data_IF_371891692296
#
_entry.id   IF_371891692296
#
_cell.length_a   1.000
_cell.length_b   1.000
_cell.length_c   1.000
_cell.angle_alpha   90.00
_cell.angle_beta   90.00
_cell.angle_gamma   90.00
#
_symmetry.space_group_name_H-M   'P 1'
#
loop_
_entity.id
_entity.type
_entity.pdbx_description
1 polymer ?
#
# COMPACT_ATOMS: atom_id res chain seq x y z
N UNK A 1 35.21 -19.72 87.45
CA UNK A 1 36.16 -19.34 86.04
C UNK A 1 36.21 -20.73 85.20
N UNK A 2 37.05 -21.59 85.95
CA UNK A 2 37.47 -23.07 84.71
C UNK A 2 36.29 -23.50 84.70
N UNK A 3 35.08 -23.35 85.29
CA UNK A 3 33.08 -24.17 84.65
C UNK A 3 33.08 -22.99 83.49
N UNK A 4 32.90 -21.74 82.95
CA UNK A 4 33.03 -21.46 81.86
C UNK A 4 33.72 -21.61 81.04
N UNK A 5 34.95 -21.62 80.62
CA UNK A 5 35.86 -21.92 80.19
C UNK A 5 35.53 -23.38 79.53
N UNK A 6 35.62 -24.69 80.24
CA UNK A 6 34.99 -25.60 80.11
C UNK A 6 33.77 -25.58 79.57
N UNK A 7 33.20 -24.74 80.05
CA UNK A 7 31.45 -25.01 78.95
C UNK A 7 31.78 -24.45 77.86
N UNK A 8 32.61 -23.30 77.71
CA UNK A 8 32.50 -22.80 76.46
C UNK A 8 33.70 -23.95 75.47
N UNK A 9 34.47 -24.28 76.01
CA UNK A 9 35.06 -25.21 74.94
C UNK A 9 33.83 -26.87 74.67
N UNK A 10 32.81 -27.18 75.55
CA UNK A 10 32.31 -28.53 75.45
C UNK A 10 31.10 -27.88 74.58
N UNK A 11 30.48 -26.41 74.68
CA UNK A 11 29.44 -26.28 73.32
C UNK A 11 30.27 -26.33 71.90
N UNK A 12 31.43 -25.82 72.04
CA UNK A 12 32.45 -26.00 70.60
C UNK A 12 32.40 -27.09 70.20
N UNK A 13 32.00 -28.61 71.35
CA UNK A 13 32.14 -30.14 70.63
C UNK A 13 31.30 -30.54 70.14
N UNK A 14 29.89 -29.91 70.68
CA UNK A 14 29.03 -30.05 70.91
C UNK A 14 28.18 -29.40 69.61
N UNK A 15 27.81 -30.59 68.30
CA UNK A 15 27.10 -30.51 67.30
C UNK A 15 25.31 -29.84 67.64
N UNK A 16 25.18 -28.75 66.38
CA UNK A 16 23.90 -28.12 66.79
C UNK A 16 23.80 -26.81 67.79
N UNK A 17 24.79 -26.55 68.00
CA UNK A 17 24.68 -25.19 68.74
C UNK A 17 25.00 -23.87 67.72
N UNK A 18 24.32 -22.89 67.31
CA UNK A 18 24.61 -21.88 66.87
C UNK A 18 24.84 -20.66 67.08
N UNK A 19 24.28 -20.50 68.36
CA UNK A 19 24.68 -19.27 69.62
C UNK A 19 25.06 -20.00 70.69
N UNK A 20 26.04 -19.11 71.47
CA UNK A 20 25.88 -19.08 72.96
C UNK A 20 25.67 -17.71 73.60
N UNK A 21 25.43 -18.01 74.35
CA UNK A 21 25.13 -16.43 75.43
C UNK A 21 25.73 -17.01 76.84
N UNK A 22 26.17 -16.33 76.92
CA UNK A 22 26.85 -15.74 78.05
C UNK A 22 26.55 -14.83 79.10
N UNK A 23 25.48 -15.29 80.12
CA UNK A 23 24.80 -14.18 81.13
C UNK A 23 25.04 -14.90 82.16
N UNK A 24 25.00 -13.88 83.01
CA UNK A 24 25.01 -13.82 84.78
C UNK A 24 23.27 -13.96 85.22
N UNK A 25 22.77 -13.94 86.18
CA UNK A 25 21.62 -14.00 87.10
C UNK A 25 21.71 -12.45 87.66
N UNK A 26 20.71 -12.19 88.66
CA UNK A 26 21.10 -10.89 89.55
C UNK A 26 22.21 -11.36 90.32
N UNK A 27 22.88 -10.84 90.87
CA UNK A 27 23.91 -11.01 91.51
C UNK A 27 24.99 -10.23 92.57
N UNK A 28 25.78 -10.40 93.29
CA UNK A 28 26.62 -9.14 94.17
C UNK A 28 28.00 -9.11 92.98
N UNK A 29 28.96 -7.80 93.20
CA UNK A 29 29.88 -7.38 91.85
C UNK A 29 30.89 -8.69 92.00
N UNK A 30 30.79 -9.62 92.58
CA UNK A 30 31.97 -10.61 93.31
C UNK A 30 31.67 -11.63 92.08
N UNK A 31 30.16 -12.18 91.44
CA UNK A 31 29.97 -13.07 90.68
C UNK A 31 30.29 -12.32 89.43
N UNK A 32 30.34 -11.34 89.79
CA UNK A 32 31.23 -10.64 87.68
C UNK A 32 32.22 -10.98 87.43
N UNK A 33 33.43 -11.24 89.05
CA UNK A 33 34.59 -11.36 88.59
C UNK A 33 35.53 -12.31 88.21
N UNK A 34 34.61 -13.35 87.75
CA UNK A 34 34.76 -14.66 87.44
C UNK A 34 34.81 -14.18 85.39
N UNK A 35 34.26 -13.53 85.36
CA UNK A 35 33.96 -12.74 83.70
C UNK A 35 35.52 -11.78 83.14
N UNK A 36 35.94 -11.35 84.13
CA UNK A 36 37.25 -10.40 83.99
C UNK A 36 38.53 -10.91 84.34
N UNK A 37 38.33 -12.65 84.14
CA UNK A 37 39.71 -13.25 84.21
C UNK A 37 40.10 -13.60 82.40
N UNK A 38 41.67 -13.51 82.51
CA UNK A 38 41.97 -13.84 81.21
C UNK A 38 41.82 -15.05 80.41
N UNK A 39 41.51 -15.69 80.60
CA UNK A 39 41.32 -17.39 80.75
C UNK A 39 39.74 -17.65 80.14
N UNK A 40 38.78 -16.80 80.49
CA UNK A 40 38.00 -16.70 79.81
C UNK A 40 37.73 -16.05 78.91
N UNK A 41 38.09 -14.67 78.77
CA UNK A 41 38.39 -13.94 77.66
C UNK A 41 39.10 -14.74 76.45
N UNK A 42 40.38 -15.73 76.90
CA UNK A 42 41.00 -16.25 75.81
C UNK A 42 39.63 -17.44 75.31
N UNK A 43 39.27 -17.85 75.92
CA UNK A 43 38.47 -18.79 75.69
C UNK A 43 37.50 -18.34 74.77
N UNK A 44 36.57 -17.38 75.02
CA UNK A 44 35.61 -16.61 74.59
C UNK A 44 36.12 -16.51 72.81
N UNK A 45 37.15 -15.39 72.05
CA UNK A 45 37.91 -15.27 71.51
C UNK A 45 38.12 -16.53 70.86
N UNK A 46 38.41 -17.56 71.21
CA UNK A 46 39.02 -18.64 70.21
C UNK A 46 37.43 -19.63 70.18
N UNK A 47 36.21 -19.42 70.11
CA UNK A 47 35.12 -20.04 70.11
C UNK A 47 34.75 -19.67 68.89
N UNK A 48 33.88 -20.84 68.45
CA UNK A 48 33.97 -21.26 66.61
C UNK A 48 32.53 -20.58 66.79
N UNK A 49 31.69 -20.74 67.72
CA UNK A 49 30.15 -20.47 67.61
C UNK A 49 30.25 -19.13 68.38
N UNK A 50 29.18 -18.13 67.80
CA UNK A 50 29.44 -17.07 68.10
C UNK A 50 28.80 -16.79 69.74
N UNK A 51 29.42 -15.72 70.21
CA UNK A 51 29.32 -15.57 71.76
C UNK A 51 28.70 -14.25 72.29
N UNK A 52 27.21 -14.25 72.70
CA UNK A 52 26.41 -12.97 73.12
C UNK A 52 26.61 -13.03 74.46
N UNK A 53 27.41 -11.76 74.81
CA UNK A 53 27.55 -11.49 76.24
C UNK A 53 26.64 -10.57 77.20
N UNK A 54 25.99 -11.53 78.13
CA UNK A 54 24.65 -10.75 78.75
C UNK A 54 24.75 -10.98 80.30
N UNK A 55 26.16 -9.95 80.21
CA UNK A 55 26.64 -9.88 82.16
C UNK A 55 26.21 -8.80 82.84
N UNK A 56 25.43 -7.46 82.35
CA UNK A 56 24.28 -6.28 82.95
C UNK A 56 24.59 -5.40 82.19
N UNK A 57 23.85 -4.07 82.83
CA UNK A 57 23.91 -2.88 82.70
C UNK A 57 25.04 -1.95 82.40
N UNK A 58 24.73 -1.09 82.33
CA UNK A 58 26.04 -0.13 81.49
C UNK A 58 26.97 0.34 82.82
N UNK A 59 26.73 0.06 83.68
CA UNK A 59 27.97 -0.03 84.79
C UNK A 59 28.68 -1.21 85.24
N UNK A 60 28.51 -2.61 84.66
CA UNK A 60 28.71 -3.70 84.76
C UNK A 60 29.47 -4.16 84.02
N UNK A 61 30.36 -3.46 83.23
CA UNK A 61 31.43 -4.05 81.69
C UNK A 61 32.03 -5.06 82.17
N UNK A 62 32.84 -5.78 82.09
CA UNK A 62 33.22 -6.61 81.99
C UNK A 62 34.06 -7.12 80.71
N UNK A 63 35.76 -7.91 81.27
CA UNK A 63 36.61 -8.33 79.97
C UNK A 63 35.81 -9.07 78.66
N UNK A 64 35.17 -10.47 79.62
CA UNK A 64 33.76 -10.99 78.56
C UNK A 64 33.15 -10.33 77.73
N UNK A 65 32.48 -9.12 77.84
CA UNK A 65 31.75 -8.13 77.03
C UNK A 65 32.69 -7.67 76.00
N UNK A 66 34.08 -7.10 76.03
CA UNK A 66 34.68 -6.57 74.93
C UNK A 66 35.10 -7.36 74.35
N UNK A 67 35.20 -9.13 74.22
CA UNK A 67 35.69 -10.25 73.80
C UNK A 67 34.35 -11.08 73.04
N UNK A 68 33.11 -10.58 72.99
CA UNK A 68 32.01 -11.41 73.00
C UNK A 68 31.81 -10.61 71.57
N UNK A 69 31.32 -11.50 70.48
CA UNK A 69 31.13 -11.18 69.38
C UNK A 69 29.61 -9.49 69.48
N UNK A 70 28.70 -10.16 70.38
CA UNK A 70 27.99 -9.23 70.48
C UNK A 70 27.64 -8.99 71.99
N UNK A 71 27.04 -7.79 72.92
CA UNK A 71 26.78 -7.57 74.27
C UNK A 71 25.28 -7.26 74.08
N UNK A 72 24.75 -8.04 75.32
CA UNK A 72 23.49 -7.27 75.13
C UNK A 72 23.46 -7.14 76.88
N UNK A 73 22.45 -6.16 77.47
CA UNK A 73 22.37 -5.40 78.69
C UNK A 73 21.42 -6.76 79.11
N UNK A 74 20.66 -7.83 78.58
CA UNK A 74 20.42 -8.72 80.03
C UNK A 74 19.87 -10.09 79.50
N UNK A 75 20.24 -11.50 79.79
CA UNK A 75 20.03 -12.74 78.99
C UNK A 75 18.78 -12.73 78.10
N UNK A 76 17.46 -11.71 78.32
CA UNK A 76 16.50 -12.09 77.52
C UNK A 76 16.44 -11.11 76.80
N UNK A 77 17.72 -10.02 76.55
CA UNK A 77 17.74 -9.05 75.49
C UNK A 77 19.16 -9.86 74.51
N UNK A 78 19.88 -10.79 75.02
CA UNK A 78 20.39 -11.65 74.12
C UNK A 78 19.61 -13.02 73.50
N UNK A 79 18.80 -13.17 74.24
CA UNK A 79 17.87 -14.22 73.42
C UNK A 79 16.92 -13.75 72.48
N UNK A 80 16.35 -12.21 72.65
CA UNK A 80 15.89 -11.32 71.53
C UNK A 80 16.73 -10.73 70.49
N UNK A 81 17.77 -10.88 70.54
CA UNK A 81 19.05 -10.93 69.53
C UNK A 81 19.44 -11.79 68.88
N UNK A 82 19.38 -12.79 69.68
CA UNK A 82 19.83 -14.51 68.79
C UNK A 82 18.63 -14.72 67.96
N UNK A 83 17.36 -14.40 68.01
CA UNK A 83 16.12 -15.19 67.94
C UNK A 83 15.58 -14.46 66.70
N UNK A 84 15.17 -13.95 65.27
CA UNK A 84 14.81 -13.34 64.58
C UNK A 84 13.05 -13.62 65.54
N UNK A 85 12.51 -12.17 64.96
CA UNK A 85 11.12 -12.15 65.42
C UNK A 85 10.23 -12.81 64.47
N UNK A 86 8.93 -14.07 65.45
CA UNK A 86 8.54 -14.72 64.83
C UNK A 86 7.22 -13.56 63.82
N UNK A 87 6.79 -12.24 64.08
CA UNK A 87 5.30 -11.41 63.57
C UNK A 87 6.36 -10.88 62.36
N UNK A 88 7.92 -9.99 62.40
CA UNK A 88 8.50 -9.72 61.55
C UNK A 88 8.72 -10.93 60.32
N UNK A 89 9.25 -12.22 60.38
CA UNK A 89 9.19 -13.22 59.72
C UNK A 89 8.34 -13.59 58.70
N UNK A 90 6.82 -13.41 59.39
CA UNK A 90 5.49 -14.13 58.99
C UNK A 90 5.28 -12.63 57.70
N UNK A 91 5.31 -11.47 58.22
CA UNK A 91 5.07 -10.28 57.67
C UNK A 91 6.15 -10.07 56.53
N UNK A 92 7.37 -10.86 56.42
CA UNK A 92 8.29 -10.87 55.10
C UNK A 92 7.86 -12.08 54.19
N UNK A 93 7.18 -12.87 55.13
CA UNK A 93 6.95 -14.08 53.88
C UNK A 93 5.53 -13.52 53.02
N UNK A 94 4.59 -12.83 53.58
CA UNK A 94 3.47 -12.15 53.55
C UNK A 94 3.96 -11.88 52.05
N UNK A 95 5.00 -10.47 51.94
CA UNK A 95 5.33 -9.74 50.98
C UNK A 95 5.76 -10.19 50.08
N UNK A 96 6.99 -11.11 50.26
CA UNK A 96 7.27 -11.89 49.31
C UNK A 96 6.04 -12.64 48.27
N UNK A 97 5.06 -13.28 49.01
CA UNK A 97 3.93 -14.10 48.26
C UNK A 97 3.19 -12.72 47.52
N UNK A 98 2.99 -11.73 47.98
CA UNK A 98 1.93 -10.53 47.40
C UNK A 98 3.19 -10.24 46.20
N UNK A 99 4.55 -10.27 46.17
CA UNK A 99 5.19 -9.55 45.06
C UNK A 99 5.16 -11.06 44.02
N UNK A 100 5.39 -12.12 44.50
CA UNK A 100 5.49 -13.47 43.69
C UNK A 100 4.76 -13.23 42.58
N UNK A 101 3.27 -13.06 43.42
CA UNK A 101 1.83 -12.66 42.59
C UNK A 101 1.42 -11.62 41.77
N UNK A 102 2.29 -10.68 41.84
CA UNK A 102 2.34 -9.47 41.10
C UNK A 102 3.13 -9.92 39.88
N UNK A 103 4.27 -10.34 39.76
CA UNK A 103 5.47 -11.14 38.54
C UNK A 103 4.56 -11.46 38.00
N UNK A 104 3.57 -12.41 38.21
CA UNK A 104 3.06 -13.58 37.85
C UNK A 104 2.14 -12.74 37.29
N UNK A 105 1.13 -12.23 37.58
CA UNK A 105 0.14 -11.35 37.08
C UNK A 105 0.66 -10.76 35.83
N UNK A 106 1.65 -9.96 36.33
CA UNK A 106 2.42 -9.67 34.64
C UNK A 106 3.04 -10.03 33.58
N UNK A 107 3.86 -11.43 33.97
CA UNK A 107 4.23 -12.19 33.17
C UNK A 107 3.37 -12.77 32.17
N UNK A 108 1.61 -13.30 32.88
CA UNK A 108 0.70 -13.50 32.23
C UNK A 108 0.13 -12.57 31.21
N UNK A 109 -0.26 -11.35 31.93
CA UNK A 109 -0.77 -10.75 31.00
C UNK A 109 0.17 -10.27 30.02
N UNK A 110 1.46 -10.14 29.95
CA UNK A 110 2.66 -9.98 28.72
C UNK A 110 2.09 -10.74 27.69
N UNK A 111 2.01 -12.28 28.35
CA UNK A 111 1.68 -13.10 27.42
C UNK A 111 0.68 -13.27 26.73
N UNK A 112 -0.28 -12.82 26.97
CA UNK A 112 -1.86 -12.82 26.45
C UNK A 112 -1.89 -11.55 25.98
N UNK A 113 -0.98 -10.57 26.16
CA UNK A 113 -1.07 -9.53 25.05
C UNK A 113 -0.68 -9.96 24.09
N UNK A 114 1.07 -10.57 23.83
CA UNK A 114 1.36 -11.02 22.98
C UNK A 114 0.48 -11.98 22.10
N UNK A 115 0.03 -12.86 22.53
CA UNK A 115 -1.14 -13.66 22.11
C UNK A 115 -1.68 -13.10 21.31
N UNK A 116 -2.33 -11.95 22.16
CA UNK A 116 -3.58 -11.05 21.28
C UNK A 116 -3.18 -10.67 19.87
N UNK A 117 -1.75 -9.81 20.40
CA UNK A 117 -1.22 -9.40 19.07
C UNK A 117 -1.02 -10.72 17.65
N UNK A 118 -0.42 -11.24 18.09
CA UNK A 118 -0.06 -12.71 16.86
C UNK A 118 -1.57 -13.19 16.39
N UNK A 119 -2.63 -13.17 17.21
CA UNK A 119 -3.98 -12.87 17.05
C UNK A 119 -4.37 -12.36 16.12
N UNK A 120 -4.30 -11.49 16.20
CA UNK A 120 -4.42 -10.12 15.36
C UNK A 120 -3.81 -9.76 14.34
N UNK A 121 -2.70 -10.77 13.78
CA UNK A 121 -1.54 -9.89 13.35
C UNK A 121 -1.86 -10.63 11.64
N UNK A 122 -1.87 -9.74 10.91
CA UNK A 122 -1.77 -9.46 9.54
C UNK A 122 -1.76 -10.48 8.45
N UNK A 123 -0.42 -11.28 8.96
CA UNK A 123 -0.27 -11.92 8.09
C UNK A 123 -1.18 -13.76 8.33
N UNK A 124 -1.89 -13.53 9.70
CA UNK A 124 -2.63 -14.54 9.69
C UNK A 124 -3.63 -14.54 10.17
N UNK A 125 -4.98 -13.39 9.58
CA UNK A 125 -5.67 -12.64 9.15
C UNK A 125 -5.69 -12.55 7.88
N UNK A 126 -5.21 -12.15 7.06
CA UNK A 126 -5.15 -12.27 5.70
C UNK A 126 -4.20 -12.91 4.98
N UNK A 127 -3.84 -14.14 4.96
CA UNK A 127 -2.21 -14.99 4.08
C UNK A 127 -2.50 -14.41 2.55
N UNK A 128 -3.79 -14.17 2.68
CA UNK A 128 -3.73 -13.91 0.46
C UNK A 128 -3.20 -12.99 0.16
N UNK A 129 -3.25 -11.75 1.43
CA UNK A 129 -2.26 -10.66 1.17
C UNK A 129 -1.09 -10.28 0.93
N UNK A 130 -0.26 -11.25 1.36
CA UNK A 130 0.99 -11.52 0.84
C UNK A 130 1.29 -12.16 -0.71
N UNK A 131 0.45 -12.51 -0.95
CA UNK A 131 0.80 -13.35 -2.27
C UNK A 131 -0.14 -12.13 -3.23
N UNK A 132 -0.80 -11.60 -2.84
CA UNK A 132 -1.28 -10.50 -3.75
C UNK A 132 -0.40 -9.13 -4.49
N UNK A 133 0.56 -8.95 -3.70
CA UNK A 133 1.73 -8.46 -4.02
C UNK A 133 2.95 -9.11 -5.44
N UNK A 134 2.23 -10.38 -5.26
CA UNK A 134 2.80 -11.59 -6.29
C UNK A 134 2.07 -11.52 -7.54
N UNK A 135 0.79 -12.07 -7.16
CA UNK A 135 0.05 -11.69 -8.61
C UNK A 135 -0.37 -10.81 -9.11
N UNK A 136 0.04 -9.23 -8.22
CA UNK A 136 0.25 -8.25 -9.63
C UNK A 136 1.27 -8.39 -10.19
N UNK A 137 2.36 -8.52 -9.89
CA UNK A 137 3.68 -8.76 -10.62
C UNK A 137 3.62 -9.62 -11.89
N UNK A 138 3.05 -10.81 -11.18
CA UNK A 138 2.79 -11.89 -12.40
C UNK A 138 1.86 -11.03 -13.46
N UNK A 139 0.92 -10.63 -13.40
CA UNK A 139 0.04 -9.70 -14.05
C UNK A 139 0.18 -8.97 -14.87
N UNK A 140 1.27 -8.17 -13.98
CA UNK A 140 2.18 -7.21 -15.37
C UNK A 140 3.07 -7.51 -15.93
N UNK A 141 3.73 -8.62 -15.51
CA UNK A 141 4.27 -9.38 -16.45
C UNK A 141 3.56 -10.35 -17.65
N UNK A 142 2.60 -10.53 -17.32
CA UNK A 142 1.49 -11.47 -18.27
C UNK A 142 1.17 -10.27 -18.99
N UNK A 143 0.99 -9.24 -19.14
CA UNK A 143 0.57 -7.43 -19.44
C UNK A 143 2.09 -7.39 -20.30
N UNK A 144 3.01 -7.40 -19.83
CA UNK A 144 3.66 -7.01 -20.87
C UNK A 144 4.70 -8.04 -21.49
N UNK A 145 4.41 -9.39 -21.54
CA UNK A 145 4.65 -10.44 -22.19
C UNK A 145 3.74 -10.04 -23.63
N UNK A 146 1.99 -10.29 -22.85
CA UNK A 146 0.82 -9.84 -24.38
C UNK A 146 1.19 -8.34 -25.07
N UNK A 147 2.08 -7.86 -24.60
CA UNK A 147 2.00 -6.63 -25.17
C UNK A 147 3.16 -6.60 -26.19
N UNK A 148 4.29 -7.11 -25.76
CA UNK A 148 5.23 -7.73 -26.59
C UNK A 148 5.64 -9.02 -27.41
N UNK A 149 3.55 -9.55 -27.73
CA UNK A 149 3.65 -11.01 -27.99
C UNK A 149 3.65 -10.54 -29.71
N UNK A 150 4.52 -11.33 -30.38
CA UNK A 150 4.60 -10.88 -32.05
C UNK A 150 3.07 -10.83 -32.69
N UNK A 151 2.60 -11.48 -32.39
CA UNK A 151 1.08 -11.74 -32.51
C UNK A 151 0.30 -10.32 -32.79
N UNK A 152 0.27 -9.39 -31.73
CA UNK A 152 -0.24 -8.64 -31.43
C UNK A 152 0.11 -7.28 -32.20
N UNK A 153 1.73 -7.26 -32.74
CA UNK A 153 2.50 -6.64 -33.18
C UNK A 153 2.03 -6.91 -34.87
N UNK A 154 1.80 -8.40 -35.25
CA UNK A 154 1.53 -8.83 -36.49
C UNK A 154 -0.26 -8.64 -36.75
N UNK A 155 -1.34 -8.11 -36.27
CA UNK A 155 -2.80 -7.61 -35.85
C UNK A 155 -2.55 -6.31 -36.23
N UNK A 156 -1.57 -5.81 -35.76
CA UNK A 156 -1.45 -3.84 -35.68
C UNK A 156 -0.97 -3.88 -37.07
N UNK A 157 0.06 -4.44 -37.65
CA UNK A 157 0.61 -4.59 -39.07
C UNK A 157 -0.57 -5.10 -40.08
N UNK A 158 -1.07 -5.87 -39.99
CA UNK A 158 -2.17 -6.07 -40.98
C UNK A 158 -3.37 -4.76 -41.33
N UNK A 159 -4.12 -4.48 -39.87
CA UNK A 159 -4.59 -3.58 -40.04
C UNK A 159 -4.57 -2.35 -40.35
N UNK A 160 -3.19 -1.99 -40.06
CA UNK A 160 -2.29 -1.24 -40.82
C UNK A 160 -2.35 -0.76 -41.96
N UNK A 161 -1.95 -2.26 -42.80
CA UNK A 161 -2.28 -2.76 -44.02
C UNK A 161 -3.51 -2.35 -44.57
N UNK A 162 -4.59 -3.17 -44.43
CA UNK A 162 -5.64 -2.69 -44.34
C UNK A 162 -6.27 -1.55 -44.55
N UNK A 163 -6.22 -0.29 -43.71
CA UNK A 163 -6.28 0.76 -44.02
C UNK A 163 -5.92 1.65 -45.44
N UNK A 164 -4.53 1.47 -45.13
CA UNK A 164 -3.60 1.85 -46.44
C UNK A 164 -4.42 1.28 -47.68
N UNK A 165 -4.77 -0.13 -48.00
CA UNK A 165 -5.72 -0.30 -49.20
C UNK A 165 -6.92 0.05 -49.49
N UNK A 166 -7.40 0.19 -48.16
CA UNK A 166 -9.18 0.63 -48.25
C UNK A 166 -8.49 2.36 -48.85
N UNK A 167 -7.86 3.15 -48.31
CA UNK A 167 -7.68 4.02 -48.55
C UNK A 167 -6.91 4.03 -49.44
N UNK A 168 -6.36 4.08 -50.34
CA UNK A 168 -6.20 3.90 -51.62
C UNK A 168 -6.75 3.06 -52.60
N UNK A 169 -7.76 2.65 -52.69
CA UNK A 169 -9.00 1.75 -53.21
C UNK A 169 -9.99 3.32 -53.13
N UNK A 170 -10.23 3.84 -52.18
CA UNK A 170 -11.05 5.18 -51.92
C UNK A 170 -10.49 6.26 -52.79
N UNK A 171 -9.53 6.54 -52.79
CA UNK A 171 -8.71 7.14 -53.93
C UNK A 171 -8.83 6.98 -55.25
N UNK A 172 -8.59 5.79 -55.87
CA UNK A 172 -8.57 5.28 -56.98
C UNK A 172 -10.24 5.77 -57.29
N UNK A 173 -11.07 4.79 -57.04
CA UNK A 173 -12.53 5.32 -56.91
C UNK A 173 -13.06 6.63 -57.17
N UNK A 174 -12.45 7.59 -56.63
CA UNK A 174 -12.45 8.82 -56.35
C UNK A 174 -12.12 9.83 -58.30
N UNK A 175 -10.89 9.41 -58.18
CA UNK A 175 -10.20 9.49 -59.62
C UNK A 175 -11.24 8.82 -60.31
N UNK A 176 -11.38 7.66 -60.59
CA UNK A 176 -12.11 6.99 -61.86
C UNK A 176 -13.06 7.56 -62.04
N UNK A 177 -14.21 7.93 -60.87
CA UNK A 177 -15.71 8.62 -61.28
C UNK A 177 -15.47 9.93 -61.64
N UNK A 178 -14.30 11.13 -60.96
CA UNK A 178 -14.38 12.22 -61.94
C UNK A 178 -13.37 12.36 -63.18
N UNK A 179 -13.13 11.22 -63.69
CA UNK A 179 -12.61 11.51 -64.74
C UNK A 179 -13.75 10.84 -65.76
N UNK A 180 -14.25 9.74 -65.41
CA UNK A 180 -16.09 9.48 -66.26
C UNK A 180 -16.73 10.79 -66.21
N UNK A 181 -17.05 11.70 -65.14
CA UNK A 181 -17.32 12.77 -64.95
C UNK A 181 -17.51 13.81 -65.97
N UNK A 182 -16.21 13.78 -66.18
CA UNK A 182 -15.53 14.70 -66.66
C UNK A 182 -15.91 14.46 -68.42
N UNK A 183 -15.64 13.35 -68.72
CA UNK A 183 -15.91 12.28 -70.03
C UNK A 183 -17.09 12.91 -70.39
N UNK A 184 -18.57 12.26 -69.27
CA UNK A 184 -20.16 12.13 -69.30
C UNK A 184 -20.05 13.92 -70.21
N UNK A 185 -19.37 15.15 -69.47
CA UNK A 185 -19.56 16.41 -69.28
C UNK A 185 -18.91 16.59 -71.12
N UNK A 186 -18.01 16.37 -71.38
CA UNK A 186 -17.30 16.79 -72.68
C UNK A 186 -18.31 15.96 -73.89
N UNK A 187 -18.95 15.09 -73.74
CA UNK A 187 -19.93 14.22 -74.30
C UNK A 187 -20.91 15.14 -74.49
N UNK A 188 -21.45 15.72 -73.50
CA UNK A 188 -23.07 16.42 -73.59
C UNK A 188 -22.74 17.59 -74.09
N UNK A 189 -21.46 18.39 -74.03
CA UNK A 189 -20.75 19.70 -74.38
C UNK A 189 -20.85 19.48 -76.52
N UNK A 190 -20.19 17.98 -76.32
CA UNK A 190 -19.81 18.13 -77.76
C UNK A 190 -21.70 17.90 -78.51
N UNK A 191 -22.55 17.48 -78.04
CA UNK A 191 -24.26 16.93 -78.04
C UNK A 191 -24.78 18.16 -78.36
N UNK A 192 -24.58 19.41 -77.36
CA UNK A 192 -25.31 20.75 -77.29
C UNK A 192 -24.88 21.52 -78.77
N UNK A 193 -23.51 21.42 -79.00
CA UNK A 193 -22.70 22.37 -80.09
C UNK A 193 -23.42 21.44 -81.39
N UNK A 194 -23.63 20.53 -81.03
CA UNK A 194 -23.92 19.69 -82.92
C UNK A 194 -25.26 20.12 -83.46
N UNK A 195 -25.19 21.05 -84.51
CA UNK A 195 -26.34 21.76 -85.04
C UNK A 195 -27.48 20.85 -86.09
N UNK A 196 -27.46 18.90 -86.21
CA UNK A 196 -27.99 17.94 -86.14
C UNK A 196 -29.24 18.13 -85.42
N UNK A 197 -28.88 18.34 -84.06
CA UNK A 197 -29.67 17.85 -82.37
C UNK A 197 -30.85 19.03 -82.71
N UNK A 198 -30.50 20.41 -83.36
CA UNK A 198 -31.50 21.43 -83.66
C UNK A 198 -32.42 20.96 -84.65
N UNK A 199 -31.86 20.31 -85.51
CA UNK A 199 -32.96 20.10 -86.80
C UNK A 199 -34.05 18.55 -85.97
N UNK A 200 -32.90 17.90 -85.25
CA UNK A 200 -33.70 16.89 -84.78
C UNK A 200 -34.97 16.77 -83.60
N UNK A 201 -35.22 17.97 -83.14
CA UNK A 201 -35.90 18.70 -82.34
C UNK A 201 -37.32 19.30 -82.95
N UNK A 202 -36.91 19.49 -84.08
CA UNK A 202 -38.60 19.85 -85.15
C UNK A 202 -37.97 21.22 -85.26
N UNK A 203 -37.06 21.43 -85.28
CA UNK A 203 -36.64 23.22 -86.19
C UNK A 203 -35.93 23.14 -87.40
N UNK A 204 -36.85 23.70 -88.79
CA UNK A 204 -36.23 23.58 -89.68
C UNK A 204 -35.13 24.59 -90.03
N UNK A 205 -34.10 24.63 -90.94
CA UNK A 205 -33.52 25.78 -91.64
C UNK A 205 -34.06 25.77 -93.13
N UNK A 206 -34.57 27.16 -92.78
CA UNK A 206 -34.45 27.98 -93.57
C UNK A 206 -33.23 28.61 -94.84
N UNK A 207 -33.53 28.11 -96.31
CA UNK A 207 -32.32 29.21 -96.98
C UNK A 207 -33.15 29.54 -98.01
N UNK A 208 -32.63 30.71 -98.84
CA UNK A 208 -33.17 31.47 -99.69
C UNK A 208 -31.69 31.16 -100.66
N UNK A 209 -31.77 31.09 -101.73
CA UNK A 209 -30.64 31.12 -102.86
C UNK A 209 -29.28 30.30 -102.30
N UNK A 210 -29.73 29.44 -101.36
CA UNK A 210 -28.36 28.33 -100.81
C UNK A 210 -27.98 29.62 -99.21
N UNK A 211 -28.46 30.99 -99.10
CA UNK A 211 -27.76 31.45 -98.11
C UNK A 211 -29.37 31.34 -96.45
N UNK A 212 -28.96 30.87 -95.66
CA UNK A 212 -29.30 30.78 -94.56
C UNK A 212 -30.46 32.17 -94.00
N UNK A 213 -31.80 31.61 -93.77
CA UNK A 213 -32.60 32.75 -93.61
C UNK A 213 -32.77 33.00 -92.21
N UNK A 214 -32.11 34.56 -91.93
CA UNK A 214 -32.40 34.41 -90.34
C UNK A 214 -33.31 35.43 -89.41
N UNK A 215 -33.91 36.39 -90.61
CA UNK A 215 -34.90 37.29 -90.69
C UNK A 215 -35.98 37.30 -90.95
N UNK A 216 -37.41 37.88 -90.56
CA UNK A 216 -38.50 37.77 -91.53
C UNK A 216 -37.74 38.75 -92.66
N UNK A 217 -37.12 39.83 -92.44
CA UNK A 217 -36.99 40.84 -93.39
C UNK A 217 -36.04 40.28 -94.62
N UNK A 218 -35.29 39.02 -94.50
CA UNK A 218 -34.71 38.44 -95.63
C UNK A 218 -35.34 38.09 -97.05
N UNK A 219 -36.54 38.07 -96.55
CA UNK A 219 -37.21 37.25 -97.74
C UNK A 219 -38.58 38.15 -97.93
N UNK A 220 -39.15 37.97 -99.25
CA UNK A 220 -40.41 39.09 -99.77
C UNK A 220 -41.51 37.86 -100.28
N UNK A 221 -42.35 38.72 -99.97
CA UNK A 221 -43.39 38.09 -100.29
C UNK A 221 -43.81 37.47 -101.85
N UNK A 222 -44.31 36.11 -102.40
CA UNK A 222 -43.91 35.25 -103.57
C UNK A 222 -42.46 35.04 -103.72
N UNK A 223 -41.83 34.80 -102.87
CA UNK A 223 -39.87 34.06 -102.77
C UNK A 223 -39.98 32.74 -102.74
N UNK A 224 -39.57 32.19 -103.39
CA UNK A 224 -39.33 30.60 -103.19
C UNK A 224 -38.62 30.15 -102.05
N UNK A 225 -38.25 29.93 -101.12
CA UNK A 225 -37.79 29.08 -99.82
C UNK A 225 -38.07 27.73 -100.11
N UNK A 226 -36.67 27.32 -99.56
CA UNK A 226 -36.14 25.85 -99.29
C UNK A 226 -36.17 25.22 -97.75
N UNK A 227 -36.95 24.67 -97.27
CA UNK A 227 -36.87 24.60 -95.75
C UNK A 227 -36.61 22.90 -95.80
N UNK A 228 -35.42 22.74 -94.71
CA UNK A 228 -34.48 21.64 -94.80
C UNK A 228 -35.04 21.04 -93.02
N UNK A 229 -35.37 19.54 -93.26
CA UNK A 229 -36.32 18.80 -91.97
C UNK A 229 -35.24 18.10 -91.54
N UNK A 230 -35.79 16.94 -90.82
CA UNK A 230 -34.69 15.83 -90.24
C UNK A 230 -35.05 15.14 -91.31
N UNK A 231 -35.64 14.65 -92.52
CA UNK A 231 -35.81 13.75 -92.92
C UNK A 231 -36.23 14.09 -94.68
N UNK A 232 -35.97 15.13 -95.03
CA UNK A 232 -36.36 16.00 -95.91
C UNK A 232 -36.25 17.69 -96.44
N UNK A 233 -36.11 17.61 -97.86
CA UNK A 233 -36.44 19.20 -98.04
C UNK A 233 -37.72 19.78 -99.12
N UNK A 234 -38.43 20.80 -98.61
CA UNK A 234 -39.59 21.40 -99.57
C UNK A 234 -39.46 22.44 -99.47
N UNK A 235 -39.80 22.84 -100.70
CA UNK A 235 -39.73 23.80 -101.44
C UNK A 235 -41.13 24.62 -101.05
N UNK A 236 -41.08 25.83 -100.95
CA UNK A 236 -42.06 26.93 -100.36
C UNK A 236 -42.18 27.91 -100.99
N UNK A 237 -43.42 28.69 -101.12
CA UNK A 237 -43.49 29.87 -101.59
C UNK A 237 -43.95 30.92 -100.41
N UNK A 238 -43.44 32.42 -100.08
CA UNK A 238 -43.55 33.36 -99.04
C UNK A 238 -45.33 33.74 -99.45
N UNK A 239 -46.48 33.70 -99.22
CA UNK A 239 -47.50 33.92 -99.41
C UNK A 239 -47.87 35.70 -98.61
N UNK A 240 -47.68 35.43 -97.00
CA UNK A 240 -47.44 36.29 -96.12
C UNK A 240 -46.49 36.88 -95.57
N UNK A 241 -46.48 37.98 -95.33
CA UNK A 241 -45.29 38.93 -94.07
C UNK A 241 -45.97 39.54 -92.31
N UNK A 242 -45.51 38.81 -91.63
CA UNK A 242 -45.73 39.65 -90.14
C UNK A 242 -44.53 40.33 -89.47
N UNK A 243 -44.41 41.21 -89.31
CA UNK A 243 -42.99 41.51 -88.48
C UNK A 243 -43.86 41.75 -87.24
N UNK A 244 -43.16 40.71 -85.92
CA UNK A 244 -43.33 41.05 -84.74
C UNK A 244 -42.40 41.20 -84.28
N UNK A 245 -41.85 42.61 -83.43
CA UNK A 245 -41.01 43.20 -82.56
C UNK A 245 -41.11 42.66 -81.49
N UNK A 246 -39.98 41.49 -81.64
CA UNK A 246 -39.37 40.94 -79.92
C UNK A 246 -38.72 42.09 -79.49
N UNK A 247 -39.00 43.27 -78.79
CA UNK A 247 -38.02 44.03 -78.18
C UNK A 247 -37.17 43.52 -76.85
N UNK A 248 -35.97 43.02 -76.88
CA UNK A 248 -35.80 42.41 -75.81
C UNK A 248 -36.10 43.22 -74.23
N UNK A 249 -36.80 42.95 -73.77
CA UNK A 249 -37.09 43.13 -72.71
C UNK A 249 -37.66 41.88 -71.76
N UNK A 250 -37.25 41.35 -70.69
CA UNK A 250 -37.58 40.57 -69.78
C UNK A 250 -36.59 39.03 -70.68
N UNK A 251 -35.28 39.27 -69.81
CA UNK A 251 -34.57 37.98 -69.71
C UNK A 251 -33.59 38.57 -68.71
#
# INVERSE_FOLDING_TARGET
>A
KDDIVRNIIKANKTPGIDVIILGRGGGSIEDLWCLNEEEVARAIFNSKIPIISAVGHETDITIADFVSDLRAPTPTGAAELAVPNKVDLLRLLEQRKDYLNQIISSRLNLHYQNLRKLRSSYVFISPHRIYEQHYLKLDRLYANLDKHSPKNYLTHLQESLNSKINRLNYAFERVYTSLNNSFSQLINKLELVNPLNVINKGYALVKKDDKAVTSVNDVIINDKISLYLKDGNLECEVLSKEVKDYDRKDI
#
